data_IF_701232523861
#
_entry.id   IF_701232523861
#
_cell.length_a   1.000
_cell.length_b   1.000
_cell.length_c   1.000
_cell.angle_alpha   90.00
_cell.angle_beta   90.00
_cell.angle_gamma   90.00
#
_symmetry.space_group_name_H-M   'P 1'
#
loop_
_entity.id
_entity.type
_entity.pdbx_description
1 polymer ?
#
# COMPACT_ATOMS: atom_id res chain seq x y z
N UNK A 1 -25.72 35.46 30.88
CA UNK A 1 -23.89 35.02 30.91
C UNK A 1 -23.60 33.55 30.80
N UNK A 2 -23.62 32.95 29.60
CA UNK A 2 -23.48 32.00 29.83
C UNK A 2 -22.32 31.44 28.64
N UNK A 3 -20.44 31.41 28.94
CA UNK A 3 -19.76 31.39 28.64
C UNK A 3 -20.03 29.52 27.43
N UNK A 4 -20.14 30.29 26.53
CA UNK A 4 -19.99 28.80 25.07
C UNK A 4 -18.52 29.01 25.03
N UNK A 5 -17.94 28.08 25.29
CA UNK A 5 -16.73 27.50 25.35
C UNK A 5 -16.81 27.09 23.92
N UNK A 6 -16.09 27.98 23.38
CA UNK A 6 -15.74 27.65 22.01
C UNK A 6 -14.41 26.72 22.49
N UNK A 7 -14.54 25.57 21.85
CA UNK A 7 -13.56 24.52 21.91
C UNK A 7 -13.24 25.02 20.52
N UNK A 8 -11.74 25.65 20.59
CA UNK A 8 -10.83 25.50 19.50
C UNK A 8 -10.68 24.62 19.46
N UNK A 9 -11.57 24.21 17.66
CA UNK A 9 -11.26 22.88 17.33
C UNK A 9 -9.50 22.61 17.04
N UNK A 10 -9.06 21.76 18.18
CA UNK A 10 -7.68 21.01 18.10
C UNK A 10 -7.77 20.62 16.83
N UNK A 11 -6.27 21.43 16.00
CA UNK A 11 -6.14 20.78 15.08
C UNK A 11 -5.77 19.30 14.47
N UNK A 12 -6.71 18.94 13.40
CA UNK A 12 -6.45 17.53 13.70
C UNK A 12 -4.91 17.08 13.28
N UNK A 13 -4.71 15.70 13.68
CA UNK A 13 -3.78 15.19 14.02
C UNK A 13 -3.93 13.63 12.89
N UNK A 14 -2.50 13.04 12.37
CA UNK A 14 -3.22 12.31 11.21
C UNK A 14 -3.77 11.08 11.84
N UNK A 15 -3.24 10.62 13.10
CA UNK A 15 -4.24 9.57 13.29
C UNK A 15 -6.03 9.86 13.63
N UNK A 16 -6.23 10.67 14.24
CA UNK A 16 -7.63 11.62 14.42
C UNK A 16 -8.13 11.09 12.67
N UNK A 17 -7.46 11.59 12.18
CA UNK A 17 -8.08 12.06 10.31
C UNK A 17 -7.98 11.10 9.74
N UNK A 18 -6.98 9.53 9.88
CA UNK A 18 -7.08 8.20 9.18
C UNK A 18 -8.30 7.63 10.07
N UNK A 19 -8.79 7.27 11.52
CA UNK A 19 -9.53 6.72 12.28
C UNK A 19 -10.92 7.41 11.29
N UNK A 20 -10.64 8.52 11.37
CA UNK A 20 -12.41 9.25 10.80
C UNK A 20 -12.93 8.84 9.38
N UNK A 21 -11.52 8.77 8.44
CA UNK A 21 -11.69 8.60 7.08
C UNK A 21 -11.81 6.85 6.81
N UNK A 22 -11.22 6.36 7.84
CA UNK A 22 -11.30 4.70 7.91
C UNK A 22 -9.83 3.82 7.30
N UNK A 23 -8.84 4.53 6.94
CA UNK A 23 -7.76 4.39 6.85
C UNK A 23 -6.47 4.36 7.60
N UNK A 24 -6.48 3.70 8.43
CA UNK A 24 -5.79 3.50 9.75
C UNK A 24 -4.55 2.92 9.28
N UNK A 25 -4.32 2.01 8.64
CA UNK A 25 -3.22 1.19 8.39
C UNK A 25 -2.62 1.25 7.01
N UNK A 26 -2.85 3.25 6.90
CA UNK A 26 -2.05 3.53 6.16
C UNK A 26 -1.07 5.25 7.48
N UNK A 27 -1.80 4.76 8.39
CA UNK A 27 -0.99 5.43 9.43
C UNK A 27 0.44 6.25 9.34
N UNK A 28 1.31 5.14 9.31
CA UNK A 28 2.37 5.19 9.88
C UNK A 28 3.09 5.85 8.35
N UNK A 29 2.68 5.76 7.22
CA UNK A 29 2.95 6.23 5.47
C UNK A 29 3.12 7.73 5.66
N UNK A 30 1.34 8.03 6.09
CA UNK A 30 1.03 9.55 6.74
C UNK A 30 2.09 10.37 7.45
N UNK A 31 2.24 9.65 8.37
CA UNK A 31 3.27 10.26 9.72
C UNK A 31 4.51 10.62 8.71
N UNK A 32 5.16 9.60 8.10
CA UNK A 32 7.01 9.94 7.58
C UNK A 32 6.16 10.58 6.36
N UNK A 33 5.80 10.96 5.26
CA UNK A 33 5.31 12.13 4.27
C UNK A 33 5.20 13.54 5.17
N UNK A 34 4.42 13.48 6.22
CA UNK A 34 3.98 14.89 7.07
C UNK A 34 4.94 14.91 7.88
N UNK A 35 6.03 14.14 8.26
CA UNK A 35 7.54 14.76 9.28
C UNK A 35 8.06 15.12 8.16
N UNK A 36 8.22 14.41 7.34
CA UNK A 36 9.26 14.86 6.04
C UNK A 36 9.00 16.55 5.35
N UNK A 37 8.19 16.32 5.04
CA UNK A 37 7.04 17.70 4.17
C UNK A 37 6.17 18.42 4.68
N UNK A 38 5.47 18.11 5.65
CA UNK A 38 3.87 18.55 6.47
C UNK A 38 4.05 20.09 5.91
N UNK A 39 5.61 20.25 6.77
CA UNK A 39 5.38 22.09 7.20
C UNK A 39 5.47 22.87 5.66
N UNK A 40 6.12 22.22 5.10
CA UNK A 40 5.88 23.37 2.88
C UNK A 40 4.73 23.38 3.14
N UNK A 41 3.60 22.12 3.34
CA UNK A 41 2.48 22.03 2.77
C UNK A 41 1.50 22.72 3.90
N UNK A 42 2.22 22.88 4.89
CA UNK A 42 1.36 23.63 6.10
C UNK A 42 1.09 25.23 5.86
N UNK A 43 2.74 25.52 5.63
CA UNK A 43 2.71 27.16 4.95
C UNK A 43 1.68 27.48 3.55
N UNK A 44 1.73 27.08 2.49
CA UNK A 44 1.24 26.88 1.41
C UNK A 44 -0.44 26.34 1.87
N UNK A 45 -0.96 25.60 2.35
CA UNK A 45 -2.44 25.35 2.31
C UNK A 45 -3.00 24.92 3.62
N UNK A 46 -2.48 25.52 4.53
CA UNK A 46 -2.63 25.36 5.91
C UNK A 46 -2.95 23.80 6.49
N UNK A 47 -2.56 23.92 7.84
CA UNK A 47 -2.27 22.61 8.40
C UNK A 47 -3.48 21.31 8.39
N UNK A 48 -4.33 21.86 8.41
CA UNK A 48 -5.49 20.89 8.78
C UNK A 48 -5.87 20.55 6.93
N UNK A 49 -5.12 20.61 6.11
CA UNK A 49 -5.12 20.54 4.59
C UNK A 49 -4.12 19.55 4.41
N UNK A 50 -3.09 20.23 5.22
CA UNK A 50 -1.81 19.32 4.89
C UNK A 50 -1.67 17.86 5.75
N UNK A 51 -2.33 17.71 6.90
CA UNK A 51 -2.68 16.39 7.70
C UNK A 51 -3.89 15.76 6.67
N UNK A 52 -4.52 16.38 6.08
CA UNK A 52 -5.68 15.27 5.06
C UNK A 52 -4.86 15.08 3.62
N UNK A 53 -3.97 15.68 3.47
CA UNK A 53 -3.32 15.58 2.03
C UNK A 53 -2.32 14.46 2.62
N UNK A 54 -1.08 14.46 3.13
CA UNK A 54 -1.05 13.33 4.13
C UNK A 54 -1.22 11.89 3.82
N UNK A 55 -2.29 12.36 5.07
CA UNK A 55 -3.55 10.87 5.08
C UNK A 55 -4.17 10.15 3.54
N UNK A 56 -4.38 11.26 2.06
CA UNK A 56 -4.94 11.02 0.86
C UNK A 56 -3.95 10.49 0.33
N UNK A 57 -2.62 11.56 0.41
CA UNK A 57 -0.97 10.43 -0.49
C UNK A 57 -0.81 9.32 0.17
N UNK A 58 -0.68 9.18 1.39
CA UNK A 58 -0.45 7.70 1.86
C UNK A 58 -1.32 6.79 1.26
N UNK A 59 -2.96 6.55 1.82
CA UNK A 59 -3.81 5.70 1.17
C UNK A 59 -4.25 5.56 -0.34
N UNK A 60 -3.57 6.49 -0.93
CA UNK A 60 -3.51 6.30 -2.64
C UNK A 60 -2.05 5.53 -2.67
N UNK A 61 -1.00 5.39 -2.06
CA UNK A 61 -0.12 4.87 -2.02
C UNK A 61 0.12 3.69 -1.60
N UNK A 62 -0.44 3.63 -0.29
CA UNK A 62 -0.50 1.55 0.38
C UNK A 62 -1.62 1.42 -0.72
N UNK A 63 -2.95 2.02 -1.48
CA UNK A 63 -3.96 1.08 -1.98
C UNK A 63 -4.50 1.23 -1.25
N UNK A 64 -4.91 1.23 -0.16
CA UNK A 64 -6.04 1.38 1.19
C UNK A 64 -7.44 1.81 0.40
N UNK A 65 -7.34 2.96 -0.52
CA UNK A 65 -8.31 3.71 -1.01
C UNK A 65 -8.47 4.90 -0.79
N UNK A 66 -8.84 5.80 -1.69
CA UNK A 66 -8.48 7.08 -1.67
C UNK A 66 -9.64 8.05 -1.13
N UNK A 67 -9.91 8.45 0.49
CA UNK A 67 -10.96 9.50 0.91
C UNK A 67 -11.76 10.30 -0.74
N UNK A 68 -12.83 9.86 -0.44
CA UNK A 68 -13.17 10.98 -1.15
C UNK A 68 -13.40 12.43 -0.99
N UNK A 69 -13.37 13.00 -2.02
CA UNK A 69 -13.42 14.84 -1.95
C UNK A 69 -14.82 15.09 -0.95
N UNK A 70 -15.66 14.48 -0.76
CA UNK A 70 -17.46 15.33 -0.30
C UNK A 70 -16.79 14.63 1.23
N UNK A 71 -16.14 13.36 1.82
CA UNK A 71 -16.07 12.52 2.86
C UNK A 71 -15.34 13.79 3.54
N UNK A 72 -14.30 14.26 2.91
CA UNK A 72 -13.20 15.19 3.72
C UNK A 72 -14.40 16.58 3.75
N UNK A 73 -14.72 17.11 3.17
CA UNK A 73 -15.64 18.33 3.40
C UNK A 73 -16.16 18.01 4.60
N UNK A 74 -16.85 17.47 4.53
CA UNK A 74 -18.53 16.75 5.43
C UNK A 74 -17.41 16.67 6.94
N UNK A 75 -16.49 15.72 6.98
CA UNK A 75 -15.50 15.67 8.14
C UNK A 75 -15.02 16.52 8.98
N UNK A 76 -14.11 17.40 8.23
CA UNK A 76 -13.15 18.31 8.70
C UNK A 76 -13.36 19.80 8.41
N UNK A 77 -14.84 20.06 7.80
CA UNK A 77 -15.14 21.70 7.32
C UNK A 77 -13.64 22.15 6.09
N UNK A 78 -13.36 21.83 5.21
CA UNK A 78 -12.06 21.88 4.53
C UNK A 78 -12.39 21.71 2.93
N UNK A 79 -11.85 22.85 2.45
CA UNK A 79 -12.16 22.86 0.74
C UNK A 79 -11.21 21.64 0.36
N UNK A 80 -11.80 20.25 -0.25
CA UNK A 80 -11.07 19.72 -0.94
C UNK A 80 -10.10 20.00 -1.92
N UNK A 81 -10.11 21.21 -2.74
CA UNK A 81 -8.98 21.27 -3.23
C UNK A 81 -7.49 22.09 -2.90
N UNK A 82 -8.06 22.72 -1.81
CA UNK A 82 -6.85 22.46 -0.83
C UNK A 82 -6.19 21.27 -0.13
N UNK A 83 -6.79 20.19 -0.31
CA UNK A 83 -6.57 18.93 0.56
C UNK A 83 -5.97 18.48 -0.51
N UNK A 84 -6.29 18.95 -1.84
CA UNK A 84 -5.14 17.97 -3.07
C UNK A 84 -4.32 18.77 -3.60
N UNK A 85 -4.16 20.29 -3.26
CA UNK A 85 -2.95 20.74 -3.62
C UNK A 85 -2.00 20.41 -2.48
N UNK A 86 -2.00 20.20 -1.24
CA UNK A 86 -1.38 19.92 -0.07
C UNK A 86 -0.75 18.71 -0.21
N UNK A 87 -1.47 17.86 -0.66
CA UNK A 87 -0.96 15.73 -1.68
C UNK A 87 -0.12 16.33 -2.71
N UNK A 88 0.09 17.24 -3.73
CA UNK A 88 0.54 17.85 -4.42
C UNK A 88 1.97 18.38 -4.08
N UNK A 89 1.81 19.13 -3.06
CA UNK A 89 2.78 19.66 -2.49
C UNK A 89 3.54 18.38 -1.46
N UNK A 90 3.35 17.45 -1.10
CA UNK A 90 3.53 16.36 -0.08
C UNK A 90 5.16 15.39 -1.20
N UNK A 91 3.87 15.25 -2.41
CA UNK A 91 4.08 14.54 -3.45
C UNK A 91 5.53 15.01 -4.05
N UNK A 92 6.08 16.12 -4.14
CA UNK A 92 6.90 16.90 -4.80
C UNK A 92 8.50 16.70 -4.51
N UNK A 93 8.10 16.77 -2.95
CA UNK A 93 9.35 16.17 -1.98
C UNK A 93 9.45 14.71 -1.89
N UNK A 94 9.06 13.95 -2.23
CA UNK A 94 9.37 12.60 -2.37
C UNK A 94 9.64 11.57 -3.76
N UNK A 95 9.90 10.74 -3.53
CA UNK A 95 10.00 10.02 -5.01
C UNK A 95 8.82 9.43 -5.34
N UNK A 96 8.28 9.48 -6.04
CA UNK A 96 7.48 9.00 -7.20
C UNK A 96 7.49 7.49 -7.37
N UNK A 97 6.32 6.76 -6.72
CA UNK A 97 6.00 5.32 -7.24
C UNK A 97 6.50 4.88 -8.31
N UNK A 98 6.58 3.38 -8.55
CA UNK A 98 6.99 2.86 -9.73
C UNK A 98 5.77 2.91 -10.83
N UNK A 99 5.87 2.72 -12.04
CA UNK A 99 4.75 2.81 -13.02
C UNK A 99 3.67 1.79 -12.66
N UNK A 100 2.73 2.21 -13.00
CA UNK A 100 1.48 1.26 -12.70
C UNK A 100 1.91 0.02 -13.32
N UNK A 101 1.96 -0.47 -14.43
CA UNK A 101 2.52 -1.74 -14.89
C UNK A 101 3.26 -2.47 -14.29
N UNK A 102 4.33 -2.23 -13.09
CA UNK A 102 4.86 -2.34 -12.64
C UNK A 102 4.31 -3.23 -11.38
N UNK A 103 3.57 -1.87 -10.75
CA UNK A 103 2.89 -2.21 -9.50
C UNK A 103 1.73 -3.57 -9.59
N UNK A 104 1.63 -3.66 -11.43
CA UNK A 104 0.57 -4.54 -11.53
C UNK A 104 0.93 -5.95 -11.83
N UNK A 105 2.20 -5.52 -12.59
CA UNK A 105 3.38 -6.67 -12.47
C UNK A 105 3.47 -7.88 -11.50
N UNK A 106 3.83 -6.97 -10.36
CA UNK A 106 4.00 -7.55 -9.03
C UNK A 106 2.46 -7.71 -8.46
N UNK A 107 1.89 -7.41 -8.17
CA UNK A 107 0.64 -7.97 -7.50
C UNK A 107 0.04 -9.09 -8.23
N UNK A 108 0.48 -9.12 -9.42
CA UNK A 108 -0.02 -10.56 -10.15
C UNK A 108 0.99 -11.63 -9.83
N UNK A 109 2.09 -11.46 -10.06
CA UNK A 109 3.10 -12.56 -9.53
C UNK A 109 3.12 -12.65 -7.81
N UNK A 110 2.69 -11.55 -7.00
CA UNK A 110 2.33 -12.07 -5.81
C UNK A 110 1.30 -12.84 -5.18
N UNK A 111 0.01 -12.82 -6.45
CA UNK A 111 -1.24 -14.03 -6.19
C UNK A 111 -0.54 -15.19 -6.62
N UNK A 112 0.10 -15.23 -7.84
CA UNK A 112 0.59 -16.58 -8.35
C UNK A 112 1.40 -16.95 -7.00
N UNK A 113 2.59 -16.68 -6.24
CA UNK A 113 3.07 -17.04 -5.49
C UNK A 113 2.75 -17.73 -4.44
N UNK A 114 1.36 -17.11 -3.76
CA UNK A 114 0.73 -17.28 -3.03
C UNK A 114 -0.39 -18.65 -3.23
N UNK A 115 -0.85 -18.43 -4.47
CA UNK A 115 -1.66 -20.02 -4.69
C UNK A 115 -0.91 -21.47 -4.66
N UNK A 116 0.88 -21.00 -5.48
CA UNK A 116 2.13 -21.75 -5.62
C UNK A 116 1.90 -22.66 -4.30
N UNK A 117 2.07 -21.62 -3.27
CA UNK A 117 2.52 -21.87 -1.37
C UNK A 117 1.19 -22.97 -1.05
N UNK A 118 -0.34 -22.30 -1.56
CA UNK A 118 -1.37 -23.09 -1.00
C UNK A 118 -1.39 -24.26 -1.79
N UNK A 119 -1.27 -24.57 -3.01
CA UNK A 119 -1.01 -26.10 -3.98
C UNK A 119 -0.23 -26.73 -3.38
N UNK A 120 1.09 -26.31 -2.70
CA UNK A 120 2.30 -26.94 -2.35
C UNK A 120 1.58 -27.29 -0.82
N UNK A 121 0.74 -26.59 0.36
CA UNK A 121 0.49 -26.84 0.98
C UNK A 121 -0.75 -28.12 1.37
N UNK A 122 -1.19 -27.82 0.29
CA UNK A 122 -2.60 -28.80 -0.05
C UNK A 122 -1.89 -30.44 -0.73
N UNK A 123 -0.66 -30.28 -1.18
CA UNK A 123 0.30 -31.74 -1.35
C UNK A 123 -0.41 -32.02 -2.72
N UNK A 124 0.31 -33.05 -2.96
CA UNK A 124 0.22 -33.98 -4.63
C UNK A 124 -1.33 -33.72 -5.13
N UNK A 125 -1.26 -33.64 -6.27
CA UNK A 125 -2.53 -33.56 -7.42
C UNK A 125 -3.59 -32.64 -7.62
N UNK A 126 -3.36 -31.33 -5.92
CA UNK A 126 -3.85 -29.90 -6.09
C UNK A 126 -3.16 -28.97 -6.59
N UNK A 127 -3.25 -28.38 -7.88
CA UNK A 127 -2.65 -27.72 -8.47
C UNK A 127 -3.30 -26.27 -8.07
N UNK A 128 -2.28 -25.31 -8.80
CA UNK A 128 -2.65 -23.71 -7.99
C UNK A 128 -3.85 -23.71 -8.79
N UNK A 129 -5.01 -22.42 -8.19
CA UNK A 129 -6.13 -21.88 -8.33
C UNK A 129 -6.19 -21.21 -8.77
N UNK A 130 -6.00 -20.60 -10.13
CA UNK A 130 -5.49 -19.43 -10.84
C UNK A 130 -6.50 -18.62 -11.35
N UNK A 131 -7.60 -17.56 -10.85
CA UNK A 131 -8.89 -16.97 -11.43
C UNK A 131 -8.35 -16.26 -12.32
N UNK A 132 -8.13 -16.52 -13.84
CA UNK A 132 -8.36 -16.36 -14.82
C UNK A 132 -6.72 -16.51 -15.72
N UNK A 133 -6.85 -16.17 -17.12
CA UNK A 133 -5.50 -16.80 -17.32
C UNK A 133 -4.44 -15.26 -17.98
N UNK A 134 -4.74 -14.58 -17.65
CA UNK A 134 -3.74 -13.24 -17.75
C UNK A 134 -2.64 -13.84 -15.93
N UNK A 135 -3.24 -14.34 -14.98
CA UNK A 135 -2.28 -14.60 -13.77
C UNK A 135 -1.46 -15.43 -14.35
N UNK A 136 -1.71 -16.59 -15.44
CA UNK A 136 -0.35 -17.59 -15.60
C UNK A 136 0.32 -16.73 -16.08
N UNK A 137 0.54 -15.81 -17.23
CA UNK A 137 1.50 -15.11 -17.86
C UNK A 137 2.29 -13.99 -16.91
N UNK A 138 1.67 -14.10 -15.36
CA UNK A 138 2.49 -13.41 -14.42
C UNK A 138 3.55 -13.85 -13.73
N UNK A 139 3.73 -15.56 -13.72
CA UNK A 139 4.87 -15.80 -13.19
C UNK A 139 5.06 -17.09 -13.46
N UNK A 140 5.43 -16.89 -15.62
CA UNK A 140 5.09 -18.71 -16.03
C UNK A 140 6.44 -19.68 -15.38
N UNK A 141 7.50 -19.02 -15.21
CA UNK A 141 8.53 -19.90 -14.73
C UNK A 141 8.26 -20.25 -13.31
N UNK A 142 7.81 -19.81 -12.70
CA UNK A 142 7.46 -20.29 -11.15
C UNK A 142 6.29 -21.26 -11.13
N UNK A 143 5.01 -21.55 -12.23
CA UNK A 143 3.83 -22.15 -12.40
C UNK A 143 4.25 -23.44 -13.23
N UNK A 144 5.56 -23.31 -14.30
CA UNK A 144 6.14 -24.12 -14.97
C UNK A 144 6.52 -25.46 -13.70
N UNK A 145 7.82 -24.65 -12.71
CA UNK A 145 8.11 -25.38 -11.67
C UNK A 145 7.07 -26.32 -11.01
N UNK A 146 5.89 -25.49 -10.49
CA UNK A 146 5.21 -25.66 -9.17
C UNK A 146 4.27 -27.40 -10.29
N UNK A 147 3.95 -26.89 -11.21
CA UNK A 147 3.49 -28.29 -12.41
C UNK A 147 4.29 -29.33 -11.93
N UNK A 148 5.48 -28.77 -12.31
CA UNK A 148 6.65 -30.77 -12.61
C UNK A 148 6.57 -31.10 -11.30
N UNK A 149 6.32 -30.33 -9.72
CA UNK A 149 6.97 -30.66 -8.64
C UNK A 149 5.42 -31.02 -8.06
N UNK A 150 4.31 -30.90 -8.33
CA UNK A 150 3.29 -31.19 -7.63
C UNK A 150 2.44 -32.40 -8.91
N UNK A 151 3.33 -32.65 -9.79
CA UNK A 151 2.73 -34.04 -10.50
C UNK A 151 3.59 -35.11 -10.01
N UNK A 152 2.44 -35.97 -9.32
CA UNK A 152 2.72 -37.39 -8.81
C UNK A 152 3.64 -38.28 -9.73
N UNK A 153 3.60 -38.22 -11.41
CA UNK A 153 4.21 -39.41 -12.46
C UNK A 153 6.09 -38.58 -12.30
N UNK A 154 6.65 -37.23 -11.76
CA UNK A 154 7.50 -36.90 -11.45
C UNK A 154 8.40 -36.94 -10.53
N UNK A 155 9.02 -37.73 -9.93
CA UNK A 155 9.70 -37.89 -8.97
C UNK A 155 11.08 -36.58 -8.66
N UNK A 156 10.51 -35.87 -8.74
CA UNK A 156 11.62 -34.35 -8.80
C UNK A 156 10.62 -33.39 -7.73
N UNK A 157 11.95 -32.95 -7.28
CA UNK A 157 12.24 -32.10 -6.15
C UNK A 157 12.34 -31.04 -6.68
N UNK A 158 12.07 -29.83 -6.25
CA UNK A 158 12.64 -28.67 -7.00
C UNK A 158 12.59 -27.72 -5.91
N UNK A 159 14.33 -27.43 -5.50
CA UNK A 159 14.35 -26.61 -5.04
C UNK A 159 13.52 -24.98 -4.95
N UNK A 160 13.15 -24.20 -4.06
CA UNK A 160 12.99 -23.31 -3.91
C UNK A 160 11.22 -23.60 -3.94
N UNK A 161 10.27 -24.33 -3.86
CA UNK A 161 9.53 -25.14 -3.87
C UNK A 161 8.91 -25.47 -2.33
N UNK A 162 10.04 -25.79 -1.54
CA UNK A 162 9.26 -25.65 -0.12
C UNK A 162 8.67 -24.72 0.85
N UNK A 163 7.95 -25.33 1.56
CA UNK A 163 7.05 -24.07 1.99
C UNK A 163 7.74 -23.01 2.60
N UNK A 164 9.13 -23.17 3.26
CA UNK A 164 9.75 -22.24 3.64
C UNK A 164 10.12 -21.04 2.69
N UNK A 165 11.02 -21.56 1.57
CA UNK A 165 11.40 -20.92 0.57
C UNK A 165 10.49 -20.21 0.01
N UNK A 166 9.49 -20.62 -0.57
CA UNK A 166 8.16 -19.88 -0.90
C UNK A 166 7.65 -18.78 0.37
N UNK A 167 7.48 -19.01 0.98
CA UNK A 167 7.78 -17.74 2.26
C UNK A 167 8.41 -16.48 2.23
N UNK A 168 9.31 -16.90 2.54
CA UNK A 168 10.70 -16.00 2.14
C UNK A 168 10.56 -15.48 0.50
N UNK A 169 9.81 -16.32 -0.45
CA UNK A 169 9.84 -15.57 -1.85
C UNK A 169 8.66 -14.33 -1.79
N UNK A 170 7.59 -15.10 -1.11
CA UNK A 170 6.25 -13.82 -0.80
C UNK A 170 6.77 -12.83 -0.10
N UNK A 171 7.36 -12.75 0.90
CA UNK A 171 7.69 -11.95 1.86
C UNK A 171 8.77 -10.69 1.08
N UNK A 172 9.99 -11.05 0.43
CA UNK A 172 10.07 -9.82 -0.24
C UNK A 172 9.53 -9.60 -1.28
N UNK A 173 9.04 -10.27 -1.91
CA UNK A 173 7.44 -9.92 -3.01
C UNK A 173 6.75 -8.60 -2.64
N UNK A 174 6.50 -9.10 -1.26
CA UNK A 174 5.84 -7.91 -0.25
C UNK A 174 6.80 -6.53 -0.34
N UNK A 175 7.57 -6.97 0.29
CA UNK A 175 8.47 -5.47 0.36
C UNK A 175 9.00 -5.21 -0.94
N UNK A 176 9.29 -5.40 -2.28
CA UNK A 176 9.16 -4.84 -3.51
C UNK A 176 7.69 -4.02 -3.81
N UNK A 177 7.11 -4.59 -3.35
CA UNK A 177 5.78 -4.12 -3.85
C UNK A 177 5.13 -2.97 -3.27
N UNK A 178 5.63 -3.14 -1.20
CA UNK A 178 5.32 -2.10 -1.02
C UNK A 178 6.39 -0.83 -1.08
N UNK A 179 7.79 -0.99 -1.81
CA UNK A 179 8.70 -0.34 -2.07
C UNK A 179 8.34 0.42 -3.60
N UNK A 180 7.77 0.01 -4.26
CA UNK A 180 7.54 -0.12 -5.79
C UNK A 180 6.01 1.44 -5.48
N UNK A 181 5.29 0.87 -4.76
CA UNK A 181 3.79 1.29 -4.31
C UNK A 181 4.51 2.48 -3.67
N UNK A 182 5.15 2.56 -2.55
CA UNK A 182 5.80 4.15 -1.95
C UNK A 182 7.05 5.35 -2.23
N UNK A 183 7.44 4.64 -3.32
CA UNK A 183 8.85 4.96 -3.63
C UNK A 183 9.76 5.04 -2.95
N UNK A 184 11.19 5.09 -3.46
CA UNK A 184 12.71 4.84 -2.55
C UNK A 184 12.33 5.99 -1.23
N UNK A 185 12.08 7.37 -1.25
CA UNK A 185 12.36 8.38 -0.72
C UNK A 185 11.37 8.16 0.78
N UNK A 186 10.14 7.67 0.41
CA UNK A 186 8.93 7.58 1.63
C UNK A 186 8.97 5.82 1.84
N UNK A 187 9.56 5.14 1.32
CA UNK A 187 10.03 3.38 2.17
C UNK A 187 10.94 3.45 2.92
N UNK A 188 11.83 4.46 3.17
CA UNK A 188 13.00 4.60 3.73
C UNK A 188 12.86 5.07 4.90
N UNK A 189 11.86 6.42 4.74
CA UNK A 189 10.98 6.86 5.98
C UNK A 189 10.32 6.39 7.00
N UNK A 190 9.50 5.36 6.28
CA UNK A 190 8.92 4.41 6.80
C UNK A 190 9.75 3.38 7.91
N UNK A 191 10.74 3.07 7.19
CA UNK A 191 11.29 2.15 7.38
C UNK A 191 12.16 2.47 8.82
N UNK A 192 12.61 4.08 8.92
CA UNK A 192 13.46 4.24 9.69
C UNK A 192 12.18 4.79 11.29
N UNK A 193 11.27 4.85 11.30
CA UNK A 193 10.59 5.72 12.06
C UNK A 193 9.65 4.32 13.38
#
# INVERSE_FOLDING_TARGET
MGQRHLEMSAEPTIDCAARRLGVESAVDVARAAFDHAGEMATLECGHTAAVLGAVRLAARRTGVGEPAPERLAESFDVDPERVAAADEVLATYLSPPADQDEIRSLRRTLVVAREVRAAVERGRNAGPELPGSHLADAAPFLLARASSHLDSRTDREYPGLETAALRDHIERLEADLELARLGTKLYTLVDED
#
